data_IF_818168661360
#
_entry.id   IF_818168661360
#
_cell.length_a   1.000
_cell.length_b   1.000
_cell.length_c   1.000
_cell.angle_alpha   90.00
_cell.angle_beta   90.00
_cell.angle_gamma   90.00
#
_symmetry.space_group_name_H-M   'P 1'
#
loop_
_entity.id
_entity.type
_entity.pdbx_description
1 polymer ?
#
# COMPACT_ATOMS: atom_id res chain seq x y z
N UNK A 1 -5.00 -9.75 -8.88
CA UNK A 1 -3.01 -10.44 -9.14
C UNK A 1 -2.67 -9.47 -8.00
N UNK A 2 -1.86 -10.35 -7.52
CA UNK A 2 -0.96 -8.82 -6.27
C UNK A 2 0.70 -9.07 -7.46
N UNK A 3 1.40 -8.19 -7.67
CA UNK A 3 2.16 -8.23 -8.74
C UNK A 3 3.75 -8.56 -7.82
N UNK A 4 4.71 -9.96 -8.70
CA UNK A 4 5.44 -10.62 -7.61
C UNK A 4 6.62 -9.97 -7.89
N UNK A 5 6.83 -8.49 -8.60
CA UNK A 5 8.10 -7.52 -8.36
C UNK A 5 7.54 -6.94 -7.25
N UNK A 6 6.99 -6.40 -6.74
CA UNK A 6 7.37 -5.85 -5.61
C UNK A 6 7.71 -6.25 -4.13
N UNK A 7 8.75 -5.55 -3.75
CA UNK A 7 9.74 -5.59 -3.09
C UNK A 7 9.36 -5.29 -1.62
N UNK A 8 10.33 -5.67 -0.39
CA UNK A 8 9.98 -4.46 1.05
C UNK A 8 10.23 -3.31 0.83
N UNK A 9 11.03 -3.10 -0.20
CA UNK A 9 11.43 -1.41 -0.40
C UNK A 9 10.47 -0.41 -0.72
N UNK A 10 9.69 -0.86 -2.15
CA UNK A 10 8.06 -0.78 -2.41
C UNK A 10 6.94 -0.37 -1.30
N UNK A 11 7.24 -1.33 -0.32
CA UNK A 11 6.09 -1.65 0.95
C UNK A 11 6.29 -0.23 2.13
N UNK A 12 7.67 -0.46 1.86
CA UNK A 12 8.30 0.95 2.88
C UNK A 12 8.10 1.98 2.46
N UNK A 13 8.21 2.60 1.33
CA UNK A 13 7.81 3.94 0.50
C UNK A 13 6.39 3.70 0.44
N UNK A 14 5.49 2.85 0.45
CA UNK A 14 4.25 3.09 0.55
C UNK A 14 3.67 3.50 1.50
N UNK A 15 4.14 2.91 2.79
CA UNK A 15 3.83 3.36 4.34
C UNK A 15 4.43 4.54 4.65
N UNK A 16 5.38 5.30 3.88
CA UNK A 16 5.97 6.31 4.03
C UNK A 16 4.66 7.24 3.27
N UNK A 17 4.22 7.41 2.09
CA UNK A 17 3.47 8.21 1.42
C UNK A 17 1.84 8.05 2.06
N UNK A 18 1.63 7.02 3.17
CA UNK A 18 0.54 6.78 3.95
C UNK A 18 0.69 7.69 5.12
N UNK A 19 1.68 7.68 5.51
CA UNK A 19 2.25 8.45 7.01
C UNK A 19 2.65 10.06 6.53
N UNK A 20 2.72 10.34 5.44
CA UNK A 20 2.51 11.60 4.52
C UNK A 20 1.45 12.16 4.40
N UNK A 21 0.62 11.96 3.76
CA UNK A 21 -0.74 11.93 2.95
C UNK A 21 -2.17 11.20 3.77
N UNK A 22 -1.61 10.39 4.79
CA UNK A 22 -3.24 9.80 5.15
C UNK A 22 -3.64 8.79 4.43
N UNK A 23 -4.61 8.57 5.01
CA UNK A 23 -5.79 6.95 3.91
C UNK A 23 -6.98 7.74 3.31
N UNK A 24 -7.12 7.90 2.40
CA UNK A 24 -8.47 8.36 1.87
C UNK A 24 -9.94 7.22 2.28
N UNK A 25 -10.67 8.33 2.15
CA UNK A 25 -11.94 7.41 3.12
C UNK A 25 -12.15 5.58 2.44
N UNK A 26 -12.40 5.90 1.48
CA UNK A 26 -12.85 4.97 0.36
C UNK A 26 -11.92 3.77 0.08
N UNK A 27 -10.40 4.08 1.04
CA UNK A 27 -9.06 3.31 0.94
C UNK A 27 -8.87 2.41 2.18
N UNK A 28 -9.43 2.96 3.18
CA UNK A 28 -9.89 2.74 4.52
C UNK A 28 -9.93 1.11 4.65
N UNK A 29 -9.17 0.23 5.49
CA UNK A 29 -10.04 -1.08 5.79
C UNK A 29 -10.58 -1.21 6.93
N UNK A 30 -11.71 -2.51 6.30
CA UNK A 30 -12.47 -2.65 7.89
C UNK A 30 -12.52 -3.67 8.41
N UNK A 31 -11.61 -4.73 7.54
CA UNK A 31 -11.83 -6.46 8.25
C UNK A 31 -10.18 -6.30 8.90
N UNK A 32 -8.90 -6.08 8.24
CA UNK A 32 -7.38 -6.36 8.53
C UNK A 32 -6.45 -5.16 8.63
N UNK A 33 -5.72 -5.18 9.07
CA UNK A 33 -4.51 -4.47 9.28
C UNK A 33 -3.06 -4.54 8.94
N UNK A 34 -1.76 -4.18 8.18
CA UNK A 34 -0.80 -4.53 8.05
C UNK A 34 -0.27 -3.66 9.39
N UNK A 35 0.54 -3.96 10.53
CA UNK A 35 0.95 -3.65 11.63
C UNK A 35 2.34 -3.72 11.19
N UNK A 36 3.45 -2.80 11.47
CA UNK A 36 4.91 -2.36 11.41
C UNK A 36 4.69 -1.09 11.94
N UNK A 37 6.06 -1.19 12.92
CA UNK A 37 6.64 -0.38 14.28
C UNK A 37 5.57 0.46 14.86
N UNK A 38 4.89 -0.55 15.09
CA UNK A 38 3.47 0.22 16.07
C UNK A 38 2.15 1.02 15.18
N UNK A 39 2.01 0.66 14.30
CA UNK A 39 1.37 1.40 13.50
C UNK A 39 1.18 0.74 12.67
N UNK A 40 -0.70 0.75 11.91
CA UNK A 40 -1.69 -0.10 11.20
C UNK A 40 -1.81 0.67 9.74
N UNK A 41 -1.55 -0.29 8.95
CA UNK A 41 -1.96 0.00 7.51
C UNK A 41 -3.11 -0.60 6.79
N UNK A 42 -3.90 0.09 5.99
CA UNK A 42 -4.61 -0.68 5.22
C UNK A 42 -3.80 -1.64 3.76
N UNK A 43 -3.97 -2.80 4.32
CA UNK A 43 -3.25 -3.67 3.40
C UNK A 43 -3.63 -3.59 1.58
N UNK A 44 -4.92 -3.38 0.98
CA UNK A 44 -4.73 -3.31 0.48
C UNK A 44 -4.52 -1.99 -0.75
N UNK A 45 -4.70 -1.07 0.31
CA UNK A 45 -3.95 0.33 0.12
C UNK A 45 -2.65 0.47 0.35
N UNK A 46 -1.66 -0.03 0.74
CA UNK A 46 -0.29 -0.06 0.79
C UNK A 46 -0.18 -1.06 -0.32
N UNK A 47 -0.35 -1.72 -0.94
CA UNK A 47 -0.03 -2.62 -2.44
C UNK A 47 -0.28 -2.02 -3.51
N UNK A 48 -1.52 -1.41 -3.31
CA UNK A 48 -1.33 -0.33 -4.77
C UNK A 48 -0.53 0.76 -5.11
N UNK A 49 0.00 1.58 -3.63
CA UNK A 49 1.11 2.29 -3.43
C UNK A 49 2.14 1.68 -3.56
N UNK A 50 2.25 0.55 -3.51
CA UNK A 50 3.50 -0.43 -3.28
C UNK A 50 3.82 -0.82 -4.94
N UNK A 51 2.31 -0.91 -5.24
CA UNK A 51 2.69 -1.32 -7.14
C UNK A 51 3.04 0.02 -7.63
N UNK A 52 2.54 1.15 -7.51
CA UNK A 52 3.37 2.46 -7.72
C UNK A 52 4.90 2.48 -7.83
N UNK A 53 5.34 2.50 -6.82
CA UNK A 53 6.67 2.39 -6.77
C UNK A 53 7.67 1.35 -7.21
N UNK A 54 6.91 -0.01 -7.26
CA UNK A 54 7.29 -1.07 -8.76
C UNK A 54 7.21 -0.48 -10.02
N UNK A 55 6.05 -0.11 -10.42
CA UNK A 55 5.91 -0.40 -11.70
C UNK A 55 5.73 1.03 -11.96
N UNK A 56 5.85 2.36 -11.67
CA UNK A 56 6.06 3.49 -12.18
C UNK A 56 4.67 4.16 -12.27
N UNK A 57 3.54 3.23 -12.24
CA UNK A 57 1.75 3.91 -12.32
C UNK A 57 1.45 3.48 -11.17
N UNK A 58 0.41 4.46 -10.80
CA UNK A 58 -0.48 3.82 -9.84
C UNK A 58 -1.69 4.04 -10.73
N UNK A 59 -2.05 2.20 -10.94
CA UNK A 59 -2.98 1.70 -12.04
C UNK A 59 -3.60 1.04 -10.85
N UNK A 60 -5.03 0.43 -11.65
CA UNK A 60 -5.84 -0.62 -11.02
C UNK A 60 -5.12 -1.89 -10.61
N UNK A 61 -4.66 -2.25 -9.36
CA UNK A 61 -4.49 -3.88 -9.46
C UNK A 61 -4.97 -4.85 -10.57
N UNK A 62 -4.85 -5.24 -11.72
CA UNK A 62 -6.04 -5.91 -12.08
C UNK A 62 -6.23 -7.58 -11.48
N UNK A 63 -6.98 -7.17 -10.94
CA UNK A 63 -7.40 -8.55 -9.90
C UNK A 63 -7.56 -9.56 -10.80
#
# INVERSE_FOLDING_TARGET
MIPQNITKEHILKAMQEIDKNGVPEERLSTKYYLQYNGKNYPPKYTISLANKYANGRAGPIDI
#
